data_IF_009005892976
#
_entry.id   IF_009005892976
#
_cell.length_a   1.000
_cell.length_b   1.000
_cell.length_c   1.000
_cell.angle_alpha   90.00
_cell.angle_beta   90.00
_cell.angle_gamma   90.00
#
_symmetry.space_group_name_H-M   'P 1'
#
loop_
_entity.id
_entity.type
_entity.pdbx_description
1 polymer ?
#
# COMPACT_ATOMS: atom_id res chain seq x y z
N UNK A 1 10.81 20.84 -10.35
CA UNK A 1 11.89 20.00 -9.69
C UNK A 1 13.04 20.39 -11.07
N UNK A 2 14.18 21.10 -11.05
CA UNK A 2 14.46 21.33 -12.33
C UNK A 2 16.07 20.15 -12.21
N UNK A 3 16.51 19.85 -13.37
CA UNK A 3 17.36 19.29 -13.50
C UNK A 3 18.79 20.38 -14.09
N UNK A 4 19.55 20.35 -13.21
CA UNK A 4 20.81 21.40 -13.55
C UNK A 4 21.66 20.38 -13.44
N UNK A 5 22.18 20.18 -15.02
CA UNK A 5 23.49 18.91 -14.82
C UNK A 5 23.72 17.54 -14.30
N UNK A 6 24.28 17.67 -12.98
CA UNK A 6 24.72 16.86 -11.59
C UNK A 6 23.43 16.92 -10.73
N UNK A 7 22.66 17.81 -10.54
CA UNK A 7 22.11 18.40 -9.67
C UNK A 7 20.79 18.32 -9.89
N UNK A 8 19.70 17.90 -8.44
CA UNK A 8 18.20 17.96 -9.13
C UNK A 8 17.78 19.05 -7.70
N UNK A 9 17.54 20.07 -8.29
CA UNK A 9 17.07 20.92 -7.80
C UNK A 9 15.38 20.98 -7.52
N UNK A 10 15.35 20.93 -5.80
CA UNK A 10 13.84 21.16 -5.81
C UNK A 10 13.67 22.62 -5.40
N UNK A 11 13.19 23.17 -6.22
CA UNK A 11 12.70 24.93 -5.40
C UNK A 11 11.51 24.77 -4.60
N UNK A 12 11.69 24.96 -3.28
CA UNK A 12 10.78 25.31 -2.06
C UNK A 12 10.28 26.85 -1.93
N UNK A 13 9.08 27.74 -2.16
CA UNK A 13 8.77 28.74 -1.35
C UNK A 13 9.77 28.97 -0.55
N UNK A 14 10.43 30.08 -0.23
CA UNK A 14 11.52 30.09 1.17
C UNK A 14 10.51 30.72 2.39
N UNK A 15 10.77 30.24 3.70
CA UNK A 15 9.83 30.23 5.00
C UNK A 15 9.44 29.05 4.85
N UNK A 16 8.77 28.68 3.87
CA UNK A 16 7.90 27.27 4.36
C UNK A 16 8.26 25.81 4.71
N UNK A 17 9.96 25.82 4.08
CA UNK A 17 10.39 24.34 4.67
C UNK A 17 10.19 23.93 5.73
N UNK A 18 10.09 24.64 6.89
CA UNK A 18 9.77 23.90 7.99
C UNK A 18 8.32 23.38 8.31
N UNK A 19 7.63 24.34 7.09
CA UNK A 19 6.25 23.48 7.61
C UNK A 19 5.86 22.22 6.67
N UNK A 20 6.08 22.38 5.88
CA UNK A 20 6.69 21.30 5.01
C UNK A 20 7.05 20.11 5.78
N UNK A 21 8.42 19.93 6.10
CA UNK A 21 8.80 19.09 7.02
C UNK A 21 8.25 18.40 8.30
N UNK A 22 7.54 19.33 8.89
CA UNK A 22 6.86 19.32 10.15
C UNK A 22 5.26 18.08 9.74
N UNK A 23 5.14 19.13 8.43
CA UNK A 23 3.38 17.99 7.60
C UNK A 23 3.94 17.05 7.83
N UNK A 24 5.53 16.29 6.62
CA UNK A 24 5.41 15.04 6.54
C UNK A 24 5.54 13.84 7.66
N UNK A 25 6.80 15.01 8.27
CA UNK A 25 6.74 13.70 9.58
C UNK A 25 5.51 13.07 10.64
N UNK A 26 5.10 14.86 10.94
CA UNK A 26 3.70 14.19 12.05
C UNK A 26 2.55 13.50 10.88
N UNK A 27 2.80 13.84 9.63
CA UNK A 27 1.69 12.98 9.34
C UNK A 27 1.99 11.34 8.96
N UNK A 28 3.50 10.87 8.72
CA UNK A 28 4.35 9.64 8.71
C UNK A 28 4.10 9.56 10.12
N UNK A 29 4.20 9.95 11.26
CA UNK A 29 4.14 9.84 12.39
C UNK A 29 2.94 9.43 13.26
N UNK A 30 1.78 9.86 12.73
CA UNK A 30 0.38 9.42 13.15
C UNK A 30 -0.12 8.32 12.29
N UNK A 31 0.25 7.78 11.10
CA UNK A 31 0.03 7.06 10.70
C UNK A 31 1.01 5.72 11.36
N UNK A 32 2.07 5.96 11.81
CA UNK A 32 2.86 4.65 12.56
C UNK A 32 2.57 4.51 13.64
N UNK A 33 1.64 5.51 14.52
CA UNK A 33 1.21 4.98 15.68
C UNK A 33 0.11 4.38 15.51
N UNK A 34 -0.92 4.74 14.44
CA UNK A 34 -2.56 4.30 14.62
C UNK A 34 -2.02 2.57 14.07
N UNK A 35 -1.15 2.19 13.34
CA UNK A 35 -0.65 1.20 12.44
C UNK A 35 -0.41 -0.19 13.73
N UNK A 36 0.34 0.67 14.77
CA UNK A 36 1.17 0.14 16.04
C UNK A 36 0.03 -0.43 16.80
N UNK A 37 -1.08 0.81 17.16
CA UNK A 37 -1.89 0.59 18.33
C UNK A 37 -3.30 -0.35 17.22
N UNK A 38 -3.27 -0.39 16.06
CA UNK A 38 -4.11 -2.00 15.40
C UNK A 38 -3.64 -2.95 15.46
N UNK A 39 -2.26 -2.99 15.79
CA UNK A 39 -1.66 -4.49 15.75
C UNK A 39 -1.53 -4.89 14.87
N UNK A 40 -1.18 -4.13 13.48
CA UNK A 40 -0.09 -4.09 12.19
C UNK A 40 1.20 -4.84 12.60
N UNK A 41 1.10 -6.36 12.00
CA UNK A 41 2.34 -6.98 12.22
C UNK A 41 3.40 -6.61 11.83
N UNK A 42 4.35 -6.16 12.18
CA UNK A 42 5.99 -5.70 11.53
C UNK A 42 6.99 -6.42 12.04
N UNK A 43 7.66 -7.10 11.11
CA UNK A 43 8.89 -7.76 11.93
C UNK A 43 10.05 -7.12 12.80
N UNK A 44 11.01 -7.65 12.86
CA UNK A 44 11.67 -7.18 13.97
C UNK A 44 13.05 -6.75 13.16
N UNK A 45 13.90 -6.01 13.44
CA UNK A 45 14.85 -6.11 12.40
C UNK A 45 15.87 -7.03 12.92
N UNK A 46 16.85 -7.25 11.92
CA UNK A 46 17.98 -8.41 11.99
C UNK A 46 19.51 -7.46 13.15
N UNK A 47 20.30 -8.20 13.58
CA UNK A 47 21.00 -7.50 14.50
C UNK A 47 21.95 -6.62 13.74
N UNK A 48 21.81 -6.54 12.52
CA UNK A 48 22.62 -4.99 12.06
C UNK A 48 21.89 -3.90 11.97
N UNK A 49 20.94 -3.65 11.57
CA UNK A 49 19.72 -3.02 11.67
C UNK A 49 19.62 -2.69 12.55
N UNK A 50 19.17 -3.61 13.59
CA UNK A 50 19.19 -3.24 15.30
C UNK A 50 20.33 -2.31 15.71
N UNK A 51 21.75 -2.63 15.49
CA UNK A 51 22.46 -1.50 15.62
C UNK A 51 22.76 -0.18 15.38
N UNK A 52 22.34 -0.21 14.15
CA UNK A 52 22.00 1.05 13.68
C UNK A 52 21.29 2.02 14.28
N UNK A 53 19.60 1.46 14.53
CA UNK A 53 18.84 1.85 15.34
C UNK A 53 19.87 2.42 16.93
N UNK A 54 20.50 1.41 17.90
CA UNK A 54 21.50 1.86 18.74
C UNK A 54 22.23 2.84 18.77
N UNK A 55 23.04 2.71 17.48
CA UNK A 55 23.47 3.88 16.90
C UNK A 55 22.82 5.71 17.26
N UNK A 56 21.37 5.25 16.30
CA UNK A 56 20.58 6.48 16.29
C UNK A 56 20.55 6.90 18.10
N UNK A 57 19.96 6.02 18.63
CA UNK A 57 19.52 6.27 20.09
C UNK A 57 20.46 6.88 20.78
N UNK A 58 21.43 6.64 20.90
CA UNK A 58 23.19 6.86 21.24
C UNK A 58 23.18 8.54 21.15
N UNK A 59 23.00 8.92 20.29
CA UNK A 59 23.24 10.08 19.20
C UNK A 59 22.03 11.41 19.65
N UNK A 60 20.57 10.67 19.25
CA UNK A 60 19.62 11.46 19.41
C UNK A 60 19.38 11.59 21.07
N UNK A 61 19.94 10.82 22.27
CA UNK A 61 19.64 10.29 23.51
C UNK A 61 17.98 10.18 23.26
N UNK A 62 17.17 9.69 21.70
CA UNK A 62 16.03 8.89 22.33
C UNK A 62 16.11 7.98 22.43
N UNK A 63 15.03 6.92 23.88
CA UNK A 63 15.83 5.49 23.91
C UNK A 63 14.94 4.41 23.35
N UNK A 64 15.63 3.99 22.37
CA UNK A 64 15.59 2.89 21.67
C UNK A 64 15.28 1.37 21.87
N UNK A 65 14.57 0.59 22.26
CA UNK A 65 14.62 -0.66 23.05
C UNK A 65 14.54 -1.60 21.47
N UNK A 66 16.09 -2.61 21.84
CA UNK A 66 16.25 -3.49 20.41
C UNK A 66 15.28 -4.58 20.45
N UNK A 67 14.14 -4.44 21.02
CA UNK A 67 13.08 -5.50 21.31
C UNK A 67 11.57 -5.26 20.58
N UNK A 68 11.98 -3.81 19.67
CA UNK A 68 10.82 -3.21 19.25
C UNK A 68 10.58 -3.96 17.14
N UNK A 69 9.56 -3.64 16.64
CA UNK A 69 9.44 -3.71 15.26
C UNK A 69 9.83 -2.88 14.58
N UNK A 70 10.71 -2.56 13.43
CA UNK A 70 10.38 -1.83 11.65
C UNK A 70 9.51 -0.52 11.92
N UNK A 71 7.95 -0.56 12.68
CA UNK A 71 7.21 0.14 12.45
C UNK A 71 7.19 0.89 14.17
N UNK A 72 7.32 0.55 15.05
CA UNK A 72 7.61 0.85 16.62
C UNK A 72 8.93 1.81 16.14
N UNK A 73 10.40 1.56 15.20
CA UNK A 73 11.37 1.74 15.05
C UNK A 73 11.07 3.61 14.31
N UNK A 74 10.05 3.36 13.26
CA UNK A 74 9.78 4.12 12.07
C UNK A 74 9.16 5.58 13.38
N UNK A 75 8.23 4.81 14.42
CA UNK A 75 7.60 5.82 15.11
C UNK A 75 8.54 6.48 15.86
N UNK A 76 9.53 6.22 16.43
CA UNK A 76 10.14 6.80 17.42
C UNK A 76 11.14 8.12 16.74
N UNK A 77 11.84 7.10 15.54
CA UNK A 77 12.37 7.97 14.66
C UNK A 77 11.94 9.10 13.93
N UNK A 78 10.37 9.14 13.89
CA UNK A 78 9.55 10.31 13.58
C UNK A 78 9.32 10.61 14.71
N UNK A 79 8.65 10.34 16.06
CA UNK A 79 8.90 11.51 17.04
C UNK A 79 9.85 12.41 17.06
N UNK A 80 10.99 11.58 17.25
CA UNK A 80 12.48 12.47 16.72
C UNK A 80 12.68 13.83 16.07
N UNK A 81 12.25 13.30 14.74
CA UNK A 81 12.12 14.39 13.68
C UNK A 81 11.52 15.24 13.88
N UNK A 82 9.98 15.28 13.95
CA UNK A 82 9.24 16.08 13.98
C UNK A 82 9.27 17.17 15.12
N UNK A 83 9.82 16.89 16.00
CA UNK A 83 10.32 17.88 17.47
C UNK A 83 12.02 18.62 16.90
N UNK A 84 12.83 17.87 15.95
CA UNK A 84 13.83 18.43 15.84
C UNK A 84 13.74 19.11 14.26
N UNK A 85 12.96 18.91 13.65
CA UNK A 85 12.62 19.64 12.76
C UNK A 85 12.51 20.94 12.75
N UNK A 86 11.96 22.03 14.22
CA UNK A 86 11.41 22.50 14.21
C UNK A 86 12.62 23.81 14.65
N UNK A 87 13.79 23.11 15.53
CA UNK A 87 14.70 23.44 16.18
C UNK A 87 15.86 23.88 15.04
N UNK A 88 16.03 22.88 14.10
CA UNK A 88 17.14 22.46 13.45
C UNK A 88 16.60 22.59 12.01
N UNK A 89 15.97 23.01 11.56
CA UNK A 89 15.33 22.73 10.08
C UNK A 89 16.63 23.32 8.97
N UNK A 90 17.81 23.73 9.20
CA UNK A 90 19.14 24.19 8.68
C UNK A 90 19.14 22.68 8.14
N UNK A 91 19.68 22.09 9.00
CA UNK A 91 20.71 21.04 9.64
C UNK A 91 19.76 19.55 9.07
N UNK A 92 17.98 19.67 8.41
CA UNK A 92 17.56 18.51 7.93
C UNK A 92 17.55 19.59 6.02
N UNK A 93 17.73 20.07 5.96
CA UNK A 93 17.58 21.06 4.40
C UNK A 93 19.24 20.57 3.80
N UNK A 94 20.13 20.95 4.49
CA UNK A 94 21.43 21.19 4.11
C UNK A 94 21.98 19.30 4.04
N UNK A 95 21.07 18.98 4.79
CA UNK A 95 21.32 16.90 4.64
C UNK A 95 20.75 16.98 3.43
N UNK A 96 19.38 17.25 3.16
CA UNK A 96 18.74 16.71 1.81
C UNK A 96 19.43 17.23 0.67
N UNK A 97 20.17 18.18 1.00
CA UNK A 97 20.70 18.51 -0.42
C UNK A 97 22.04 18.21 -0.97
N UNK A 98 22.60 17.34 -0.20
CA UNK A 98 24.02 16.76 0.06
C UNK A 98 23.83 15.22 -0.37
N UNK A 99 23.78 15.31 -1.82
CA UNK A 99 23.88 13.80 -2.32
C UNK A 99 25.19 13.64 -3.27
N UNK A 100 25.94 12.45 -2.67
CA UNK A 100 27.19 12.04 -3.24
C UNK A 100 27.56 10.67 -3.87
N UNK A 101 27.68 10.62 -5.40
CA UNK A 101 27.54 9.28 -6.29
C UNK A 101 28.84 9.16 -6.60
N UNK A 102 29.17 7.96 -5.99
CA UNK A 102 30.69 7.46 -6.63
C UNK A 102 30.45 6.16 -6.94
N UNK A 103 31.20 5.74 -7.63
CA UNK A 103 30.84 4.46 -8.41
C UNK A 103 30.62 3.10 -7.36
N UNK A 104 31.30 2.90 -6.06
CA UNK A 104 31.15 1.73 -5.76
C UNK A 104 30.26 2.30 -4.45
N UNK A 105 29.39 3.79 -4.10
CA UNK A 105 28.78 4.30 -2.61
C UNK A 105 27.93 5.23 -3.32
N UNK A 106 26.78 5.33 -2.69
CA UNK A 106 25.94 6.22 -2.59
C UNK A 106 25.61 7.14 -1.12
N UNK A 107 26.20 8.26 -0.78
CA UNK A 107 26.11 9.04 0.37
C UNK A 107 24.71 10.24 0.41
N UNK A 108 23.55 9.45 1.07
CA UNK A 108 22.89 10.74 1.31
C UNK A 108 23.06 11.80 2.83
N UNK A 109 22.84 12.68 2.62
CA UNK A 109 23.89 13.38 3.75
C UNK A 109 25.00 13.81 4.54
N UNK A 110 25.12 12.16 4.48
CA UNK A 110 26.13 11.96 5.14
C UNK A 110 26.86 10.58 4.70
N UNK A 111 27.82 9.91 5.42
CA UNK A 111 28.05 8.18 5.50
C UNK A 111 27.99 7.84 6.74
N UNK A 112 27.51 8.00 7.58
CA UNK A 112 27.98 7.83 8.94
C UNK A 112 26.78 6.03 9.59
N UNK A 113 25.56 5.69 8.24
CA UNK A 113 24.40 4.94 8.89
C UNK A 113 24.49 3.97 7.65
N UNK A 114 24.73 2.91 7.77
CA UNK A 114 24.69 1.88 6.71
C UNK A 114 23.34 2.55 6.34
N UNK A 115 22.32 1.98 4.80
CA UNK A 115 20.95 1.63 4.58
C UNK A 115 20.31 0.65 5.59
N UNK A 116 19.22 0.75 5.99
CA UNK A 116 19.13 -0.52 6.85
C UNK A 116 18.36 -1.03 5.50
N UNK A 117 17.94 -2.83 5.96
CA UNK A 117 18.22 -4.09 4.68
C UNK A 117 16.56 -3.87 4.29
N UNK A 118 15.40 -3.49 4.50
CA UNK A 118 14.04 -2.81 4.19
C UNK A 118 14.55 -1.69 3.00
N UNK A 119 15.39 -1.17 3.19
CA UNK A 119 15.51 -0.05 1.85
C UNK A 119 16.64 -0.34 0.92
N UNK A 120 17.34 -1.31 1.17
CA UNK A 120 18.23 -2.25 0.19
C UNK A 120 17.17 -3.52 -1.25
N UNK A 121 16.12 -2.92 -1.38
CA UNK A 121 14.82 -4.10 -1.84
C UNK A 121 15.90 -3.79 -3.17
N UNK A 122 16.10 -3.04 -4.23
CA UNK A 122 16.27 -2.66 -5.45
C UNK A 122 17.66 -3.51 -5.55
N UNK A 123 18.85 -3.71 -4.30
CA UNK A 123 19.88 -4.37 -4.48
C UNK A 123 19.44 -6.16 -5.10
N UNK A 124 18.86 -6.38 -4.77
CA UNK A 124 18.34 -7.30 -4.76
C UNK A 124 17.32 -7.97 -5.91
N UNK A 125 16.63 -7.23 -6.54
CA UNK A 125 16.30 -7.26 -8.59
C UNK A 125 17.76 -7.55 -8.92
N UNK A 126 18.73 -6.79 -9.11
CA UNK A 126 20.19 -7.33 -9.72
C UNK A 126 20.47 -8.80 -9.49
N UNK A 127 20.08 -9.38 -8.98
CA UNK A 127 20.12 -10.76 -8.18
C UNK A 127 19.77 -11.74 -8.91
N UNK A 128 18.57 -11.29 -9.46
CA UNK A 128 18.04 -12.09 -10.84
C UNK A 128 18.27 -12.35 -11.90
N UNK A 129 18.70 -11.23 -12.46
CA UNK A 129 19.12 -11.27 -14.41
C UNK A 129 20.61 -11.92 -14.30
N UNK A 130 19.89 -13.38 -14.42
CA UNK A 130 20.82 -14.38 -15.29
C UNK A 130 21.58 -13.54 -16.50
N UNK A 131 22.89 -13.68 -16.61
CA UNK A 131 23.13 -13.07 -17.91
C UNK A 131 23.26 -11.96 -17.89
N UNK A 132 24.24 -10.92 -17.10
CA UNK A 132 24.99 -9.36 -17.19
C UNK A 132 26.32 -9.25 -16.91
N UNK A 133 27.37 -9.42 -17.45
CA UNK A 133 28.33 -8.47 -17.13
C UNK A 133 28.82 -7.18 -17.44
N UNK A 134 29.33 -6.29 -17.03
CA UNK A 134 29.83 -4.64 -16.92
C UNK A 134 28.52 -4.16 -16.50
N UNK A 135 28.01 -4.04 -14.92
CA UNK A 135 27.30 -3.05 -14.38
C UNK A 135 26.88 -3.24 -13.07
N UNK A 136 27.27 -4.16 -12.67
CA UNK A 136 27.11 -4.60 -10.98
C UNK A 136 27.81 -4.09 -10.25
N UNK A 137 27.87 -2.43 -10.11
CA UNK A 137 28.41 -1.98 -9.15
C UNK A 137 27.88 -1.99 -7.81
N UNK A 138 28.29 -3.03 -6.82
CA UNK A 138 27.55 -3.27 -5.52
C UNK A 138 27.82 -1.77 -4.61
N UNK A 139 26.26 -0.79 -4.91
CA UNK A 139 26.36 0.59 -4.69
C UNK A 139 26.11 0.18 -3.29
N UNK A 140 27.30 0.83 -1.93
CA UNK A 140 26.65 0.90 -0.65
C UNK A 140 26.02 1.93 -0.44
N UNK A 141 24.80 2.31 -0.23
CA UNK A 141 24.06 3.31 0.17
C UNK A 141 24.07 3.36 1.81
N UNK A 142 24.56 4.35 1.82
CA UNK A 142 24.47 5.27 3.01
C UNK A 142 23.97 6.46 3.48
N UNK A 143 23.99 7.06 4.53
CA UNK A 143 23.20 8.10 4.86
C UNK A 143 23.09 8.70 6.68
N UNK A 144 23.01 10.01 6.71
CA UNK A 144 22.83 10.62 8.10
C UNK A 144 21.54 10.23 8.88
N UNK A 145 21.31 11.06 9.94
CA UNK A 145 20.60 10.72 10.99
C UNK A 145 19.03 11.16 10.01
N UNK A 146 19.27 12.64 9.32
CA UNK A 146 18.08 12.97 8.88
C UNK A 146 17.30 12.57 7.25
N UNK A 147 18.51 11.72 6.83
CA UNK A 147 17.92 11.25 5.61
C UNK A 147 17.32 9.88 6.57
N UNK A 148 18.10 8.99 7.28
CA UNK A 148 16.97 7.57 8.00
C UNK A 148 15.69 8.58 8.26
N UNK A 149 15.23 9.93 9.27
CA UNK A 149 14.03 10.06 9.59
C UNK A 149 12.98 10.28 8.01
N UNK A 150 13.40 10.47 7.55
CA UNK A 150 12.95 10.58 5.66
C UNK A 150 12.82 8.93 5.22
N UNK A 151 13.41 8.38 5.25
CA UNK A 151 13.37 7.18 5.05
C UNK A 151 12.56 6.22 5.54
N UNK A 152 12.80 6.58 7.10
CA UNK A 152 11.39 5.88 8.17
C UNK A 152 10.02 6.74 7.53
N UNK A 153 9.74 7.67 7.33
CA UNK A 153 8.63 8.47 6.80
C UNK A 153 7.84 8.04 5.46
N UNK A 154 9.01 7.42 4.61
CA UNK A 154 8.47 7.07 3.54
C UNK A 154 8.28 5.78 3.62
N UNK A 155 8.55 4.52 4.77
CA UNK A 155 8.06 3.52 5.10
C UNK A 155 7.01 3.32 5.78
N UNK A 156 6.79 4.47 6.59
CA UNK A 156 5.84 4.19 7.76
C UNK A 156 4.29 4.62 7.02
N UNK A 157 4.26 5.55 5.87
CA UNK A 157 3.12 6.17 5.16
C UNK A 157 3.02 4.75 4.30
N UNK A 158 4.40 3.94 3.06
CA UNK A 158 3.71 2.77 2.42
C UNK A 158 3.30 1.55 2.78
N UNK A 159 3.86 1.41 3.92
CA UNK A 159 3.96 -0.08 4.59
C UNK A 159 2.71 -0.24 4.91
N UNK A 160 2.27 -1.26 4.08
CA UNK A 160 0.54 -1.82 4.44
C UNK A 160 0.54 -3.30 4.93
N UNK A 161 1.17 -3.94 5.85
CA UNK A 161 1.32 -5.24 6.64
C UNK A 161 2.25 -6.05 6.09
N UNK A 162 1.99 -7.26 7.03
CA UNK A 162 2.26 -8.80 6.49
C UNK A 162 1.26 -9.63 6.51
N UNK A 163 1.56 -10.20 5.06
CA UNK A 163 0.56 -11.31 4.61
C UNK A 163 1.75 -12.11 3.91
N UNK A 164 1.33 -13.74 4.26
CA UNK A 164 2.43 -14.97 3.76
C UNK A 164 3.79 -14.51 3.82
N UNK A 165 4.19 -14.64 5.17
CA UNK A 165 5.46 -13.93 5.15
C UNK A 165 6.45 -12.96 4.28
N UNK A 166 5.09 -12.21 4.10
CA UNK A 166 6.09 -10.64 3.20
C UNK A 166 5.36 -9.93 3.37
N UNK A 167 6.43 -8.74 3.33
CA UNK A 167 5.51 -7.40 3.63
C UNK A 167 5.32 -7.02 2.55
N UNK A 168 4.11 -6.11 2.49
CA UNK A 168 3.05 -5.30 1.73
C UNK A 168 3.40 -3.87 1.90
N UNK A 169 3.80 -3.01 0.52
CA UNK A 169 3.44 -1.92 0.58
C UNK A 169 2.87 -1.18 -1.31
N UNK A 170 1.89 -0.22 -0.20
CA UNK A 170 1.28 0.15 -0.56
C UNK A 170 1.57 1.38 -1.52
N UNK A 171 1.69 1.89 -2.97
CA UNK A 171 1.79 3.20 -2.79
C UNK A 171 0.97 3.99 -4.16
N UNK A 172 0.84 4.90 -4.50
CA UNK A 172 0.33 5.82 -5.64
C UNK A 172 1.08 5.86 -6.58
N UNK A 173 0.68 5.34 -8.45
CA UNK A 173 2.39 5.93 -8.88
C UNK A 173 2.52 7.39 -8.90
N UNK A 174 3.94 7.36 -9.42
CA UNK A 174 4.44 8.74 -10.22
C UNK A 174 3.56 9.27 -10.72
N UNK A 175 2.97 8.97 -12.06
CA UNK A 175 2.07 9.58 -12.83
C UNK A 175 1.39 10.04 -12.25
N UNK A 176 0.60 10.03 -11.12
CA UNK A 176 -0.49 10.57 -10.35
C UNK A 176 0.22 11.37 -9.46
N UNK A 177 1.55 11.28 -9.08
CA UNK A 177 2.13 12.21 -7.83
C UNK A 177 2.57 13.49 -8.89
N UNK A 178 2.54 13.00 -10.41
CA UNK A 178 3.43 14.03 -11.19
C UNK A 178 2.20 15.34 -11.74
N UNK A 179 0.84 14.66 -12.17
CA UNK A 179 -1.04 15.61 -12.51
C UNK A 179 -0.86 16.83 -11.07
N UNK A 180 -0.82 16.59 -10.02
CA UNK A 180 -0.32 17.71 -8.63
C UNK A 180 0.27 18.76 -8.96
N UNK A 181 1.39 18.51 -10.26
CA UNK A 181 2.67 19.95 -9.83
C UNK A 181 2.10 20.45 -11.31
N UNK A 182 1.25 20.52 -11.70
CA UNK A 182 0.47 21.43 -12.60
C UNK A 182 -0.62 22.76 -12.48
N UNK A 183 0.38 23.84 -12.75
CA UNK A 183 -0.27 24.68 -12.05
C UNK A 183 -2.20 24.90 -12.29
N UNK A 184 -2.68 24.34 -13.40
CA UNK A 184 -3.81 24.32 -13.58
C UNK A 184 -5.10 23.49 -12.93
N UNK A 185 -4.39 22.28 -11.79
CA UNK A 185 -5.53 21.43 -11.66
C UNK A 185 -5.40 21.77 -9.84
N UNK A 186 -4.29 22.55 -9.31
CA UNK A 186 -3.75 22.68 -8.28
C UNK A 186 -4.40 22.41 -6.74
N UNK A 187 -6.36 23.39 -7.16
CA UNK A 187 -7.07 23.11 -5.74
C UNK A 187 -7.87 21.95 -5.57
N UNK A 188 -8.61 21.68 -6.80
CA UNK A 188 -9.55 20.47 -7.13
C UNK A 188 -8.92 19.08 -6.85
N UNK A 189 -7.17 18.96 -7.31
CA UNK A 189 -6.38 18.20 -6.99
C UNK A 189 -5.71 18.12 -5.66
N UNK A 190 -5.30 18.91 -5.08
CA UNK A 190 -4.97 18.96 -3.84
C UNK A 190 -6.21 18.56 -2.84
N UNK A 191 -7.56 18.71 -2.79
CA UNK A 191 -8.71 18.11 -2.24
C UNK A 191 -8.73 16.57 -2.25
N UNK A 192 -8.33 16.38 -4.19
CA UNK A 192 -8.41 14.86 -4.13
C UNK A 192 -7.58 14.28 -3.56
N UNK A 193 -6.61 14.66 -3.51
CA UNK A 193 -4.92 14.24 -3.07
C UNK A 193 -4.91 14.31 -1.67
N UNK A 194 -5.44 15.02 -0.94
CA UNK A 194 -5.64 14.71 0.34
C UNK A 194 -6.61 13.87 1.07
N UNK A 195 -7.92 13.58 -0.03
CA UNK A 195 -8.76 12.56 0.04
C UNK A 195 -8.37 11.17 -0.03
N UNK A 196 -7.68 11.31 -1.09
CA UNK A 196 -6.94 10.05 -1.73
C UNK A 196 -6.01 9.42 -0.60
N UNK A 197 -5.39 10.67 -0.13
CA UNK A 197 -3.97 10.34 0.55
C UNK A 197 -4.64 9.73 2.11
N UNK A 198 -5.70 10.16 2.34
CA UNK A 198 -6.55 9.57 3.36
C UNK A 198 -7.03 8.58 3.43
N UNK A 199 -7.77 8.24 2.58
CA UNK A 199 -8.26 7.01 2.15
C UNK A 199 -7.07 5.84 2.34
N UNK A 200 -5.88 6.18 1.82
CA UNK A 200 -4.62 5.58 1.31
C UNK A 200 -4.06 5.21 2.70
N UNK A 201 -3.97 6.33 3.63
CA UNK A 201 -3.46 6.39 5.12
C UNK A 201 -4.00 6.22 6.34
N UNK A 202 -5.63 6.29 6.17
CA UNK A 202 -5.95 6.38 7.07
C UNK A 202 -6.34 5.29 8.44
N UNK A 203 -5.38 4.25 8.57
CA UNK A 203 -5.58 3.37 9.50
C UNK A 203 -6.11 2.44 9.03
N UNK A 204 -7.00 1.81 9.96
CA UNK A 204 -7.78 0.43 9.85
C UNK A 204 -8.37 0.34 8.27
N UNK A 205 -9.18 1.52 8.37
CA UNK A 205 -10.17 1.56 6.97
C UNK A 205 -9.68 2.07 5.66
N UNK A 206 -8.41 2.67 5.71
CA UNK A 206 -7.64 2.95 4.77
C UNK A 206 -7.08 1.72 3.95
N UNK A 207 -6.81 1.86 2.84
CA UNK A 207 -6.22 1.12 2.35
C UNK A 207 -4.73 0.41 2.84
N UNK A 208 -3.92 0.58 3.53
CA UNK A 208 -2.78 -0.25 4.05
C UNK A 208 -3.65 -1.00 5.41
N UNK A 209 -4.39 -0.42 6.07
CA UNK A 209 -4.97 -1.24 6.92
C UNK A 209 -6.21 -2.27 6.66
N UNK A 210 -6.88 -1.95 5.11
CA UNK A 210 -7.84 -3.03 4.43
C UNK A 210 -6.33 -4.02 3.97
N UNK A 211 -5.59 -3.97 3.08
CA UNK A 211 -4.57 -5.30 3.19
C UNK A 211 -3.93 -5.91 4.12
N UNK A 212 -3.68 -5.43 5.59
CA UNK A 212 -2.95 -6.08 6.57
C UNK A 212 -4.51 -6.94 7.23
N UNK A 213 -5.68 -6.61 7.47
CA UNK A 213 -7.02 -7.62 7.00
C UNK A 213 -6.92 -8.45 6.39
N UNK A 214 -7.03 -8.45 4.95
CA UNK A 214 -7.14 -9.69 4.40
C UNK A 214 -5.65 -10.51 4.38
N UNK A 215 -4.92 -10.09 5.00
CA UNK A 215 -3.53 -10.95 5.27
C UNK A 215 -3.28 -12.49 4.39
N UNK A 216 -3.60 -12.33 2.99
CA UNK A 216 -3.70 -13.23 1.77
C UNK A 216 -3.56 -12.04 0.54
N UNK A 217 -2.80 -12.47 -0.38
CA UNK A 217 -2.71 -11.69 -1.46
C UNK A 217 -2.86 -12.67 -3.06
N UNK A 218 -2.66 -13.95 -3.07
CA UNK A 218 -2.85 -14.54 -4.24
C UNK A 218 -4.24 -15.35 -3.72
N UNK A 219 -4.74 -15.10 -5.54
CA UNK A 219 -4.64 -14.66 -6.32
C UNK A 219 -4.60 -13.04 -6.48
N UNK A 220 -3.80 -12.33 -7.32
CA UNK A 220 -4.26 -11.08 -7.02
C UNK A 220 -5.48 -10.61 -7.37
N UNK A 221 -6.24 -10.99 -8.79
CA UNK A 221 -7.80 -10.28 -9.18
C UNK A 221 -8.57 -10.77 -7.76
N UNK A 222 -8.53 -11.88 -7.17
CA UNK A 222 -9.48 -11.52 -5.86
C UNK A 222 -9.28 -10.90 -4.82
N UNK A 223 -7.95 -10.59 -4.49
CA UNK A 223 -7.11 -9.67 -4.13
C UNK A 223 -7.99 -8.14 -3.66
N UNK A 224 -7.49 -7.75 -5.60
CA UNK A 224 -7.45 -6.78 -5.52
C UNK A 224 -9.09 -6.26 -5.80
N UNK A 225 -10.03 -7.25 -6.22
CA UNK A 225 -11.99 -7.03 -6.17
C UNK A 225 -12.17 -6.83 -4.71
N UNK A 226 -12.04 -8.06 -3.37
CA UNK A 226 -12.04 -7.65 -2.20
C UNK A 226 -11.56 -6.38 -1.55
N UNK A 227 -10.25 -5.87 -2.20
CA UNK A 227 -9.59 -4.63 -1.79
C UNK A 227 -10.50 -3.58 -1.84
N UNK A 228 -11.30 -3.54 -3.42
CA UNK A 228 -11.68 -2.36 -3.84
C UNK A 228 -13.34 -2.31 -3.04
N UNK A 229 -13.66 -3.51 -2.78
CA UNK A 229 -15.30 -3.82 -2.32
C UNK A 229 -15.27 -3.38 -0.73
N UNK A 230 -14.26 -3.77 0.05
CA UNK A 230 -14.24 -3.60 1.73
C UNK A 230 -13.91 -1.80 1.54
N UNK A 231 -13.28 -1.31 0.80
CA UNK A 231 -12.93 0.20 0.51
C UNK A 231 -14.18 0.99 0.34
N UNK A 232 -14.80 0.51 -0.39
CA UNK A 232 -16.24 0.86 -0.91
C UNK A 232 -16.92 1.06 0.21
N UNK A 233 -17.29 -0.29 0.85
CA UNK A 233 -18.12 0.08 2.18
C UNK A 233 -17.44 0.86 2.90
N UNK A 234 -16.08 1.40 3.13
CA UNK A 234 -15.37 1.42 4.70
C UNK A 234 -15.89 3.26 4.27
N UNK A 235 -15.73 3.92 3.00
CA UNK A 235 -15.95 4.95 2.44
C UNK A 235 -16.86 5.62 1.83
N UNK A 236 -17.93 4.66 1.34
CA UNK A 236 -19.16 4.99 0.57
C UNK A 236 -20.24 6.63 1.13
N UNK A 237 -20.42 6.30 2.26
CA UNK A 237 -21.39 7.25 2.88
C UNK A 237 -19.54 8.70 3.10
N UNK A 238 -18.79 9.19 3.08
CA UNK A 238 -17.44 9.98 3.44
C UNK A 238 -17.58 10.31 1.83
N UNK A 239 -17.32 9.77 1.07
CA UNK A 239 -16.96 10.04 -0.07
C UNK A 239 -17.87 9.69 -1.32
N UNK A 240 -18.28 10.54 -2.42
CA UNK A 240 -18.71 10.15 -3.73
C UNK A 240 -18.07 9.38 -4.36
N UNK A 241 -17.55 8.24 -3.79
CA UNK A 241 -16.97 6.75 -4.77
C UNK A 241 -16.98 6.28 -6.59
N UNK A 242 -18.34 6.86 -6.89
CA UNK A 242 -19.28 6.83 -7.87
C UNK A 242 -17.95 8.01 -9.32
N UNK A 243 -17.23 9.03 -8.23
CA UNK A 243 -16.87 9.52 -9.69
C UNK A 243 -15.36 9.94 -9.28
N UNK A 244 -15.15 8.73 -8.92
CA UNK A 244 -13.63 7.86 -9.22
C UNK A 244 -13.39 7.61 -10.43
N UNK A 245 -12.93 7.80 -11.38
CA UNK A 245 -12.35 7.47 -13.00
C UNK A 245 -11.63 6.45 -12.74
N UNK A 246 -10.68 6.61 -12.03
CA UNK A 246 -9.21 6.18 -11.71
C UNK A 246 -8.83 6.24 -10.14
N UNK A 247 -8.79 4.66 -9.80
CA UNK A 247 -7.72 5.29 -8.79
C UNK A 247 -6.64 3.85 -8.53
N UNK A 248 -5.75 4.66 -9.44
CA UNK A 248 -4.56 3.02 -9.58
C UNK A 248 -3.86 3.09 -8.06
N UNK A 249 -3.26 2.07 -8.18
CA UNK A 249 -2.14 1.57 -6.75
C UNK A 249 -0.92 0.38 -7.31
N UNK A 250 -0.04 0.99 -6.87
CA UNK A 250 1.25 0.17 -6.51
C UNK A 250 1.01 -0.78 -5.28
N UNK A 251 1.50 -2.58 -5.67
CA UNK A 251 1.47 -3.20 -4.67
C UNK A 251 2.93 -3.97 -4.67
N UNK A 252 3.33 -3.54 -3.74
CA UNK A 252 4.81 -4.33 -3.29
C UNK A 252 4.73 -5.50 -2.77
N UNK A 253 5.50 -6.81 -3.08
CA UNK A 253 5.50 -7.73 -2.01
C UNK A 253 6.95 -8.17 -2.04
N UNK A 254 7.57 -8.11 -0.33
CA UNK A 254 9.08 -8.56 -0.20
C UNK A 254 8.57 -9.25 0.86
N UNK A 255 9.42 -10.58 0.35
CA UNK A 255 9.74 -11.95 1.43
C UNK A 255 11.05 -11.45 1.79
N UNK A 256 10.60 -12.20 3.48
CA UNK A 256 11.59 -11.80 4.42
C UNK A 256 12.01 -13.18 4.80
N UNK A 257 13.53 -13.14 4.62
CA UNK A 257 14.62 -14.73 4.86
C UNK A 257 15.43 -14.01 5.41
N UNK A 258 16.75 -14.61 5.12
CA UNK A 258 17.92 -14.17 5.20
C UNK A 258 18.19 -12.85 4.77
N UNK A 259 17.51 -12.40 3.50
CA UNK A 259 17.50 -11.70 2.70
C UNK A 259 15.98 -10.76 2.20
N UNK A 260 16.30 -9.89 2.38
CA UNK A 260 14.41 -9.55 1.95
C UNK A 260 14.70 -9.18 0.33
N UNK A 261 13.84 -9.85 0.06
CA UNK A 261 13.62 -9.84 -1.72
C UNK A 261 12.15 -9.28 -2.32
N UNK A 262 12.05 -8.70 -3.62
CA UNK A 262 10.99 -7.92 -4.11
C UNK A 262 10.30 -9.58 -4.91
N UNK A 263 9.33 -10.10 -4.48
CA UNK A 263 8.78 -10.98 -5.06
C UNK A 263 7.81 -10.95 -6.41
N UNK A 264 7.10 -9.72 -5.87
CA UNK A 264 6.33 -8.94 -7.09
C UNK A 264 5.79 -7.44 -6.96
N UNK A 265 5.69 -7.25 -8.62
CA UNK A 265 5.30 -5.26 -8.57
C UNK A 265 4.03 -5.54 -9.05
N UNK A 266 3.11 -5.35 -9.01
CA UNK A 266 1.66 -5.13 -9.00
C UNK A 266 1.07 -3.19 -8.86
N UNK A 267 0.67 -3.41 -10.79
CA UNK A 267 0.01 -2.20 -10.79
C UNK A 267 -1.81 -2.91 -10.85
N UNK A 268 -2.27 -2.12 -10.42
CA UNK A 268 -4.13 -2.43 -10.46
C UNK A 268 -4.53 -1.19 -10.34
N UNK A 269 -5.85 -0.82 -11.15
CA UNK A 269 -7.30 0.39 -10.87
C UNK A 269 -7.87 -0.24 -10.23
N UNK A 270 -8.39 -0.21 -9.41
CA UNK A 270 -9.46 -0.44 -7.53
C UNK A 270 -10.58 0.65 -8.73
N UNK A 271 -10.50 1.77 -9.32
CA UNK A 271 -11.65 2.13 -9.67
C UNK A 271 -12.73 1.98 -10.02
N UNK A 272 -12.77 0.78 -11.06
CA UNK A 272 -14.00 0.02 -11.54
C UNK A 272 -14.44 -0.97 -10.41
N UNK A 273 -14.17 -1.49 -9.68
CA UNK A 273 -14.19 -2.20 -8.72
C UNK A 273 -14.99 -1.99 -7.70
N UNK A 274 -14.71 -0.57 -7.40
CA UNK A 274 -14.74 0.69 -6.47
C UNK A 274 -16.42 0.87 -6.68
N UNK A 275 -16.78 1.49 -8.32
CA UNK A 275 -17.72 2.49 -8.48
C UNK A 275 -18.49 1.22 -8.72
N UNK A 276 -18.69 -0.22 -9.07
CA UNK A 276 -19.55 -1.55 -9.00
C UNK A 276 -20.21 -1.60 -7.97
N UNK A 277 -18.92 -1.89 -6.69
CA UNK A 277 -19.49 -1.65 -4.95
C UNK A 277 -20.40 -0.90 -4.96
N UNK A 278 -19.67 0.60 -5.40
CA UNK A 278 -20.66 1.44 -4.71
C UNK A 278 -22.07 1.35 -5.48
N UNK A 279 -22.10 0.98 -6.68
CA UNK A 279 -23.47 1.19 -7.51
C UNK A 279 -24.68 -0.06 -6.37
N UNK A 280 -23.42 -0.89 -6.46
CA UNK A 280 -24.50 -1.91 -5.26
C UNK A 280 -25.13 -1.41 -4.28
N UNK A 281 -24.35 -0.95 -3.59
CA UNK A 281 -24.15 -0.30 -2.10
C UNK A 281 -25.65 0.92 -2.17
N UNK A 282 -25.62 1.45 -3.37
CA UNK A 282 -27.15 2.39 -3.55
C UNK A 282 -28.46 1.85 -3.58
N UNK A 283 -28.37 0.43 -3.84
CA UNK A 283 -29.35 -0.32 -4.05
C UNK A 283 -29.77 -1.33 -2.60
N UNK A 284 -30.05 -0.79 -1.68
CA UNK A 284 -30.11 -1.28 0.13
C UNK A 284 -32.04 -2.11 -0.40
N UNK A 285 -32.17 -3.18 0.42
CA UNK A 285 -30.86 -3.82 1.28
C UNK A 285 -30.72 -4.89 0.34
N UNK A 286 -30.82 -5.27 -0.68
CA UNK A 286 -30.53 -6.15 -1.83
C UNK A 286 -29.06 -6.12 -2.19
N UNK A 287 -28.75 -5.28 -2.51
CA UNK A 287 -27.33 -4.59 -2.91
C UNK A 287 -26.01 -5.14 -1.74
N UNK A 288 -26.27 -4.50 -0.40
CA UNK A 288 -25.39 -5.02 0.50
C UNK A 288 -25.12 -6.31 0.74
N UNK A 289 -26.59 -6.88 0.73
CA UNK A 289 -26.45 -8.16 1.04
C UNK A 289 -25.59 -8.90 -0.61
N UNK A 290 -25.40 -8.81 -1.18
CA UNK A 290 -25.43 -9.26 -2.49
C UNK A 290 -23.50 -9.09 -2.12
N UNK A 291 -23.02 -7.71 -2.43
CA UNK A 291 -21.71 -7.34 -2.02
C UNK A 291 -21.02 -8.12 -0.35
N UNK A 292 -21.76 -8.55 0.14
CA UNK A 292 -21.06 -9.12 1.29
C UNK A 292 -20.93 -10.58 0.69
N UNK A 293 -21.98 -11.12 0.16
CA UNK A 293 -21.45 -12.46 -0.47
C UNK A 293 -20.67 -12.50 -1.40
N UNK A 294 -20.21 -11.39 -2.38
CA UNK A 294 -19.33 -11.29 -3.28
C UNK A 294 -17.81 -11.14 -2.70
N UNK A 295 -17.78 -10.32 -1.28
CA UNK A 295 -16.74 -10.34 -0.70
C UNK A 295 -16.02 -12.00 -0.42
N UNK A 296 -17.27 -12.40 0.53
CA UNK A 296 -17.30 -13.98 0.78
C UNK A 296 -16.48 -14.74 -0.41
N UNK A 297 -16.82 -14.36 -1.21
CA UNK A 297 -16.24 -15.38 -2.74
C UNK A 297 -15.09 -15.34 -2.84
N UNK A 298 -14.62 -13.88 -2.60
CA UNK A 298 -13.24 -13.53 -2.70
C UNK A 298 -12.17 -13.86 -1.63
N UNK A 299 -12.93 -13.89 -0.44
CA UNK A 299 -12.12 -14.09 0.47
C UNK A 299 -11.67 -16.06 0.52
N UNK A 300 -13.38 -16.64 -0.29
CA UNK A 300 -12.71 -18.03 -0.06
C UNK A 300 -11.81 -18.58 -1.25
N UNK A 301 -11.88 -17.38 -2.56
CA UNK A 301 -10.79 -17.73 -3.32
C UNK A 301 -9.31 -17.87 -2.59
N UNK A 302 -8.90 -16.66 -1.84
CA UNK A 302 -7.93 -16.64 -1.79
C UNK A 302 -7.50 -17.73 -0.48
N UNK A 303 -8.60 -18.07 0.49
CA UNK A 303 -8.06 -18.91 1.80
C UNK A 303 -8.37 -20.35 0.75
N UNK A 304 -8.76 -20.95 0.41
CA UNK A 304 -8.74 -22.39 -0.54
C UNK A 304 -7.45 -22.16 -1.55
N UNK A 305 -6.89 -20.98 -1.98
CA UNK A 305 -5.77 -21.31 -2.81
C UNK A 305 -4.79 -21.78 -1.58
N UNK A 306 -4.79 -21.23 -0.26
CA UNK A 306 -3.99 -21.85 0.53
C UNK A 306 -4.15 -22.86 1.21
N UNK A 307 -4.83 -23.94 0.67
CA UNK A 307 -5.23 -25.03 1.81
C UNK A 307 -6.25 -24.70 3.05
N UNK A 308 -6.81 -23.30 2.91
CA UNK A 308 -7.32 -23.33 3.79
C UNK A 308 -8.79 -23.50 3.77
N UNK A 309 -9.82 -24.44 4.19
CA UNK A 309 -11.14 -24.52 3.68
C UNK A 309 -12.34 -24.81 4.97
N UNK A 310 -11.37 -23.75 5.85
CA UNK A 310 -12.57 -24.69 7.22
C UNK A 310 -13.87 -23.50 6.80
N UNK A 311 -14.40 -22.65 5.93
CA UNK A 311 -15.57 -22.04 6.10
C UNK A 311 -15.68 -21.97 4.30
N UNK A 312 -15.28 -22.84 3.42
CA UNK A 312 -15.32 -22.84 1.73
C UNK A 312 -15.60 -24.17 1.48
N UNK A 313 -17.23 -24.17 1.53
CA UNK A 313 -17.87 -25.42 0.67
C UNK A 313 -17.37 -25.89 -0.72
N UNK A 314 -16.76 -24.68 -1.16
CA UNK A 314 -16.65 -25.20 -2.69
C UNK A 314 -14.75 -25.14 -2.92
N UNK A 315 -14.45 -26.09 -4.20
CA UNK A 315 -13.02 -25.80 -4.46
C UNK A 315 -12.30 -24.47 -5.02
N UNK A 316 -10.96 -24.97 -4.51
CA UNK A 316 -9.95 -23.42 -5.44
C UNK A 316 -10.66 -22.97 -6.84
N UNK A 317 -10.73 -24.04 -7.78
CA UNK A 317 -11.38 -23.58 -9.38
C UNK A 317 -12.34 -23.00 -9.66
N UNK A 318 -13.34 -23.27 -8.59
CA UNK A 318 -14.71 -22.74 -9.02
C UNK A 318 -15.00 -21.83 -8.53
N UNK A 319 -14.40 -20.87 -7.21
CA UNK A 319 -14.14 -20.26 -6.36
C UNK A 319 -13.56 -19.27 -7.39
N UNK A 320 -12.00 -19.37 -8.11
CA UNK A 320 -11.33 -18.81 -8.71
C UNK A 320 -12.30 -18.31 -10.46
N UNK A 321 -13.00 -19.63 -10.68
CA UNK A 321 -13.60 -19.22 -11.74
C UNK A 321 -14.58 -18.06 -11.74
N UNK A 322 -15.50 -18.32 -10.69
CA UNK A 322 -16.62 -17.22 -10.33
C UNK A 322 -15.75 -15.51 -10.03
N UNK A 323 -15.07 -15.75 -9.31
CA UNK A 323 -13.96 -14.34 -9.15
C UNK A 323 -13.97 -13.52 -10.62
N UNK A 324 -12.69 -14.55 -11.58
CA UNK A 324 -12.07 -14.40 -12.94
C UNK A 324 -13.67 -14.02 -14.22
N UNK A 325 -15.37 -14.55 -13.80
CA UNK A 325 -15.83 -14.40 -14.43
C UNK A 325 -16.60 -12.63 -14.33
N UNK A 326 -16.52 -12.72 -12.55
CA UNK A 326 -17.06 -11.27 -12.00
C UNK A 326 -16.03 -10.46 -12.61
N UNK A 327 -14.71 -10.66 -12.48
CA UNK A 327 -13.93 -9.64 -12.96
C UNK A 327 -14.35 -9.10 -14.12
N UNK A 328 -14.53 -10.14 -15.38
CA UNK A 328 -14.51 -9.70 -16.84
C UNK A 328 -15.96 -9.18 -16.54
N UNK A 329 -17.18 -9.45 -16.33
CA UNK A 329 -18.16 -8.96 -16.51
C UNK A 329 -18.49 -7.31 -16.26
N UNK A 330 -17.73 -7.43 -14.97
CA UNK A 330 -17.61 -5.30 -14.46
C UNK A 330 -16.02 -4.71 -15.80
N UNK A 331 -16.16 -5.72 -15.97
CA UNK A 331 -15.05 -4.87 -17.23
C UNK A 331 -15.48 -5.15 -18.44
N UNK A 332 -16.77 -5.60 -18.64
CA UNK A 332 -17.56 -5.64 -19.71
C UNK A 332 -17.35 -6.61 -21.16
N UNK A 333 -16.16 -7.87 -20.40
CA UNK A 333 -15.95 -9.03 -21.28
C UNK A 333 -17.30 -10.29 -21.12
N UNK A 334 -17.79 -9.96 -20.48
CA UNK A 334 -18.48 -11.29 -19.91
C UNK A 334 -19.29 -11.09 -19.79
N UNK A 335 -21.00 -11.77 -20.35
CA UNK A 335 -22.47 -11.43 -20.49
C UNK A 335 -23.01 -10.99 -18.78
N UNK A 336 -23.43 -10.72 -18.42
CA UNK A 336 -24.07 -10.13 -17.12
C UNK A 336 -25.17 -11.26 -16.21
N UNK A 337 -25.53 -11.81 -17.66
CA UNK A 337 -27.25 -12.86 -17.32
C UNK A 337 -26.60 -13.82 -16.98
N UNK A 338 -25.59 -14.31 -17.63
CA UNK A 338 -24.79 -15.75 -17.78
C UNK A 338 -24.02 -15.73 -16.47
N UNK A 339 -23.43 -14.43 -16.16
CA UNK A 339 -22.63 -14.46 -14.39
C UNK A 339 -24.19 -14.55 -13.52
N UNK A 340 -24.64 -13.97 -13.35
CA UNK A 340 -26.36 -13.99 -12.67
C UNK A 340 -26.85 -15.68 -12.40
N UNK A 341 -26.31 -16.25 -13.74
CA UNK A 341 -27.37 -18.07 -13.88
C UNK A 341 -26.20 -18.61 -13.30
N UNK A 342 -24.81 -18.89 -13.74
CA UNK A 342 -24.09 -19.27 -12.74
C UNK A 342 -23.83 -19.25 -11.31
N UNK A 343 -24.21 -18.15 -10.82
CA UNK A 343 -23.87 -17.98 -9.70
C UNK A 343 -25.14 -18.44 -8.84
N UNK A 344 -26.08 -18.21 -9.31
CA UNK A 344 -27.59 -19.00 -9.09
C UNK A 344 -27.86 -20.46 -8.85
N UNK A 345 -26.43 -20.96 -9.76
CA UNK A 345 -26.73 -22.23 -10.00
C UNK A 345 -25.70 -23.08 -8.88
N UNK A 346 -24.50 -22.53 -9.29
CA UNK A 346 -23.29 -22.95 -8.79
C UNK A 346 -23.14 -22.85 -6.78
N UNK A 347 -23.75 -21.81 -6.51
CA UNK A 347 -23.89 -21.80 -4.96
C UNK A 347 -24.98 -22.23 -4.32
N UNK A 348 -25.29 -23.67 -4.70
CA UNK A 348 -26.30 -24.03 -4.69
C UNK A 348 -26.40 -25.08 -2.98
N UNK A 349 -26.26 -24.76 -1.54
CA UNK A 349 -25.59 -25.67 -0.76
C UNK A 349 -26.29 -26.80 -0.78
N UNK A 350 -25.60 -27.78 -0.11
CA UNK A 350 -26.01 -29.19 0.04
C UNK A 350 -27.59 -30.28 0.31
N UNK A 351 -28.19 -28.43 1.43
CA UNK A 351 -29.31 -28.87 1.71
C UNK A 351 -30.48 -28.09 0.68
N UNK A 352 -29.92 -27.92 -0.55
CA UNK A 352 -30.58 -27.17 -1.54
C UNK A 352 -31.40 -25.27 -1.39
N UNK A 353 -30.25 -25.62 -0.45
CA UNK A 353 -30.69 -23.80 -0.30
C UNK A 353 -29.71 -23.11 -1.01
N UNK A 354 -30.23 -21.97 -1.97
CA UNK A 354 -29.63 -20.67 -2.45
C UNK A 354 -28.76 -20.23 -2.19
N UNK A 355 -27.46 -19.51 -2.08
CA UNK A 355 -26.93 -18.62 -1.62
C UNK A 355 -27.53 -17.62 -1.61
N UNK A 356 -27.08 -16.95 -3.26
CA UNK A 356 -27.78 -16.16 -3.79
C UNK A 356 -29.64 -16.00 -4.06
N UNK A 357 -30.13 -14.70 -3.74
CA UNK A 357 -31.52 -14.78 -3.92
C UNK A 357 -31.67 -14.13 -5.35
N UNK A 358 -33.27 -14.60 -5.75
CA UNK A 358 -33.51 -13.93 -6.87
C UNK A 358 -33.43 -12.46 -7.34
N UNK A 359 -33.90 -12.07 -6.15
CA UNK A 359 -34.00 -10.51 -6.22
C UNK A 359 -32.58 -10.05 -5.94
N UNK A 360 -31.55 -10.46 -5.35
CA UNK A 360 -29.83 -9.77 -5.39
C UNK A 360 -29.73 -10.29 -6.36
N UNK A 361 -30.16 -11.41 -7.17
CA UNK A 361 -28.98 -11.70 -8.59
C UNK A 361 -29.78 -10.12 -9.52
N UNK A 362 -30.89 -10.05 -9.66
CA UNK A 362 -31.74 -8.95 -10.46
C UNK A 362 -31.17 -7.72 -10.28
N UNK A 363 -30.63 -7.28 -8.91
CA UNK A 363 -29.69 -6.07 -8.77
C UNK A 363 -27.95 -6.38 -9.51
N UNK A 364 -27.57 -7.24 -9.80
CA UNK A 364 -26.61 -7.64 -10.03
C UNK A 364 -26.30 -7.35 -11.45
N UNK A 365 -27.69 -7.71 -12.30
CA UNK A 365 -27.64 -7.66 -13.46
C UNK A 365 -27.98 -5.94 -14.11
N UNK A 366 -29.07 -5.26 -13.56
CA UNK A 366 -29.33 -3.92 -13.43
C UNK A 366 -28.09 -2.97 -13.01
N UNK A 367 -27.37 -3.18 -12.04
CA UNK A 367 -25.77 -3.05 -11.76
C UNK A 367 -24.54 -3.39 -13.22
N UNK A 368 -24.52 -3.94 -13.53
CA UNK A 368 -24.06 -4.14 -14.32
C UNK A 368 -23.81 -4.20 -16.21
N UNK A 369 -25.25 -3.79 -16.19
CA UNK A 369 -26.25 -3.38 -17.86
C UNK A 369 -26.11 -1.85 -17.31
N UNK A 370 -26.21 -1.47 -16.73
CA UNK A 370 -26.09 0.51 -16.57
C UNK A 370 -24.95 0.67 -16.96
#
# INVERSE_FOLDING_TARGET
MKYEGDRVVVEAPRGLEYMLLQAIFSSAKTVAKSKISQGVFSPRPNKNDANTFTKFSQETGSPISSNKSFLDFAFQVLDWAEKESLSSTNKFLSSYSSIQVKPSKLSLGGDKYAAVQLFKVEKYEYGRDYMESYGAVKMQIRHDIYWLALLMAGFALTYSGFADNEMVFTTLPEDFITLTYSSLACKDYMHLFSNISNIVYSGERGISGLVARIRRLDPLIAFVQLLSYMLAREWSSEVPLNEVSRFPINLYRVRIGNTFTLIERSLGDLAPFIQFAYQLLSREPEGTRLLEKIEELCRCTLTTRAGSTRRCEMSYSEYYTLTMKLYQAISGSYNAYSLAYELGRILTRANGLRVFRESELKVLIDVLVA
#
